data_IF_158690235165
#
_entry.id   IF_158690235165
#
_cell.length_a   1.000
_cell.length_b   1.000
_cell.length_c   1.000
_cell.angle_alpha   90.00
_cell.angle_beta   90.00
_cell.angle_gamma   90.00
#
_symmetry.space_group_name_H-M   'P 1'
#
loop_
_entity.id
_entity.type
_entity.pdbx_description
1 polymer ?
#
# COMPACT_ATOMS: atom_id res chain seq x y z
N UNK A 1 -16.92 -5.31 24.97
CA UNK A 1 -15.28 -4.77 25.20
C UNK A 1 -14.80 -4.72 23.73
N UNK A 2 -14.31 -4.57 23.19
CA UNK A 2 -13.36 -4.11 22.27
C UNK A 2 -12.26 -4.99 22.40
N UNK A 3 -12.03 -6.31 21.77
CA UNK A 3 -10.34 -6.33 22.02
C UNK A 3 -9.16 -5.43 21.71
N UNK A 4 -8.45 -5.13 22.17
CA UNK A 4 -7.32 -4.18 22.03
C UNK A 4 -6.84 -5.24 20.83
N UNK A 5 -6.44 -4.87 19.56
CA UNK A 5 -5.57 -4.76 18.33
C UNK A 5 -3.81 -5.08 19.31
N UNK A 6 -3.28 -6.13 18.78
CA UNK A 6 -2.17 -6.49 19.19
C UNK A 6 -1.23 -5.26 18.86
N UNK A 7 -0.38 -4.83 19.59
CA UNK A 7 0.93 -3.41 19.30
C UNK A 7 1.93 -4.58 18.62
N UNK A 8 2.08 -4.07 17.66
CA UNK A 8 2.95 -4.50 16.39
C UNK A 8 4.18 -4.83 17.21
N UNK A 9 5.42 -5.44 17.44
CA UNK A 9 6.76 -5.81 18.21
C UNK A 9 7.63 -4.84 17.25
N UNK A 10 8.45 -4.21 17.39
CA UNK A 10 9.56 -3.53 16.32
C UNK A 10 10.40 -4.55 15.93
N UNK A 11 10.02 -4.74 14.46
CA UNK A 11 10.83 -5.53 13.61
C UNK A 11 12.06 -5.34 13.38
N UNK A 12 13.18 -6.02 13.48
CA UNK A 12 14.49 -5.81 13.30
C UNK A 12 14.69 -5.21 11.62
N UNK A 13 15.51 -4.54 11.38
CA UNK A 13 15.24 -4.43 9.64
C UNK A 13 16.17 -5.44 9.33
N UNK A 14 14.99 -5.62 7.82
CA UNK A 14 15.25 -6.94 7.22
C UNK A 14 16.47 -6.63 6.20
N UNK A 15 16.98 -7.89 6.35
CA UNK A 15 17.76 -8.00 4.82
C UNK A 15 17.32 -8.09 3.86
N UNK A 16 17.75 -7.11 2.80
CA UNK A 16 17.06 -7.09 1.76
C UNK A 16 17.67 -7.68 0.45
N UNK A 17 17.61 -9.19 0.40
CA UNK A 17 18.52 -10.30 -0.98
C UNK A 17 17.40 -10.52 -1.94
N UNK A 18 16.28 -10.42 -1.74
CA UNK A 18 15.43 -11.04 -3.11
C UNK A 18 14.24 -9.84 -3.03
N UNK A 19 13.43 -10.23 -4.01
CA UNK A 19 12.68 -9.30 -4.71
C UNK A 19 11.09 -9.65 -3.46
N UNK A 20 10.88 -10.61 -2.83
CA UNK A 20 9.97 -10.81 -2.06
C UNK A 20 10.58 -10.30 -0.62
N UNK A 21 11.73 -10.27 0.04
CA UNK A 21 12.11 -9.36 1.18
C UNK A 21 12.04 -7.80 0.60
N UNK A 22 12.23 -7.42 -0.63
CA UNK A 22 11.50 -5.96 -0.77
C UNK A 22 10.63 -5.81 -0.72
N UNK A 23 8.86 -6.37 -1.51
CA UNK A 23 8.07 -6.73 -1.06
C UNK A 23 7.16 -6.74 0.42
N UNK A 24 7.73 -7.68 0.97
CA UNK A 24 7.35 -7.32 2.28
C UNK A 24 8.12 -6.67 3.00
N UNK A 25 8.94 -5.70 3.05
CA UNK A 25 9.14 -4.44 3.74
C UNK A 25 8.50 -3.60 3.31
N UNK A 26 7.74 -3.72 2.11
CA UNK A 26 6.70 -2.52 1.61
C UNK A 26 5.26 -3.09 2.39
N UNK A 27 4.97 -3.91 2.72
CA UNK A 27 3.75 -4.46 3.01
C UNK A 27 3.76 -3.88 4.73
N UNK A 28 4.66 -4.17 5.58
CA UNK A 28 5.18 -4.22 6.52
C UNK A 28 4.98 -2.92 7.25
N UNK A 29 5.87 -1.95 6.45
CA UNK A 29 5.73 -0.56 6.21
C UNK A 29 4.14 -0.29 6.21
N UNK A 30 3.59 -0.39 5.43
CA UNK A 30 1.66 -0.26 5.23
C UNK A 30 0.94 -0.37 5.79
N UNK A 31 1.30 -1.73 6.87
CA UNK A 31 0.75 -2.29 7.54
C UNK A 31 0.60 -1.25 8.83
N UNK A 32 1.91 -1.13 9.58
CA UNK A 32 2.53 0.18 10.73
C UNK A 32 1.83 1.56 10.05
N UNK A 33 2.03 2.07 8.73
CA UNK A 33 1.15 3.10 8.67
C UNK A 33 -0.70 3.28 8.79
N UNK A 34 -1.07 2.07 8.75
CA UNK A 34 -2.35 2.20 8.94
C UNK A 34 -2.81 2.13 10.24
N UNK A 35 -1.66 1.19 10.86
CA UNK A 35 -2.19 1.16 12.40
C UNK A 35 -1.75 3.12 12.82
N UNK A 36 -0.94 3.53 12.87
CA UNK A 36 -0.36 4.78 12.99
C UNK A 36 -1.63 6.17 12.97
N UNK A 37 -1.94 5.79 11.43
CA UNK A 37 -2.68 7.08 11.07
C UNK A 37 -4.26 6.88 11.63
N UNK A 38 -4.50 5.20 12.39
CA UNK A 38 -5.67 5.25 12.84
C UNK A 38 -5.62 6.10 14.07
N UNK A 39 -4.35 5.47 14.68
CA UNK A 39 -4.55 5.69 16.07
C UNK A 39 -4.17 7.80 16.49
N UNK A 40 -3.60 8.03 15.15
CA UNK A 40 -3.89 9.60 15.07
C UNK A 40 -4.75 10.36 14.95
N UNK A 41 -5.72 9.63 14.32
CA UNK A 41 -7.38 10.20 13.39
C UNK A 41 -8.13 10.06 14.85
N UNK A 42 -8.39 8.66 15.59
CA UNK A 42 -8.58 9.11 16.79
C UNK A 42 -8.36 9.95 17.57
N UNK A 43 -7.37 9.93 18.37
CA UNK A 43 -6.41 11.37 18.67
C UNK A 43 -7.09 12.57 18.75
N UNK A 44 -7.21 12.73 17.48
CA UNK A 44 -7.64 14.11 16.65
C UNK A 44 -9.08 13.77 17.11
N UNK A 45 -9.60 13.18 16.71
CA UNK A 45 -11.19 13.51 17.03
C UNK A 45 -12.03 13.64 18.13
N UNK A 46 -11.05 12.58 19.34
CA UNK A 46 -11.26 12.79 21.05
C UNK A 46 -10.69 14.10 21.22
N UNK A 47 -9.60 14.81 20.81
CA UNK A 47 -9.40 15.92 21.24
C UNK A 47 -10.27 16.72 20.93
N UNK A 48 -10.95 16.72 19.83
CA UNK A 48 -12.35 18.05 19.42
C UNK A 48 -13.22 17.54 20.21
N UNK A 49 -14.18 16.63 20.32
CA UNK A 49 -14.80 16.46 20.79
C UNK A 49 -15.05 17.20 22.16
N UNK A 50 -13.50 17.04 23.13
CA UNK A 50 -13.33 17.27 24.70
C UNK A 50 -13.63 18.85 24.18
N UNK A 51 -13.23 19.44 23.33
CA UNK A 51 -12.88 20.65 23.03
C UNK A 51 -14.30 21.60 23.43
N UNK A 52 -15.01 21.98 24.34
CA UNK A 52 -16.17 22.80 24.50
C UNK A 52 -16.29 24.12 25.41
N UNK A 53 -14.89 24.72 25.22
CA UNK A 53 -15.09 25.93 26.08
C UNK A 53 -14.16 27.06 25.19
N UNK A 54 -14.17 28.45 25.90
CA UNK A 54 -13.72 29.90 24.86
C UNK A 54 -12.24 29.63 25.18
N UNK A 55 -11.40 28.20 25.08
CA UNK A 55 -10.39 28.28 24.95
C UNK A 55 -9.45 28.31 23.33
N UNK A 56 -8.34 28.15 23.28
CA UNK A 56 -7.38 27.90 22.19
C UNK A 56 -7.95 26.56 21.60
N UNK A 57 -8.73 26.27 20.31
CA UNK A 57 -8.44 24.83 20.06
C UNK A 57 -7.40 24.10 20.09
N UNK A 58 -7.48 22.58 19.91
CA UNK A 58 -5.94 21.95 19.64
C UNK A 58 -5.71 22.37 18.32
N UNK A 59 -4.39 22.33 18.52
CA UNK A 59 -3.57 22.96 17.43
C UNK A 59 -3.77 22.52 16.17
N UNK A 60 -4.09 23.55 15.13
CA UNK A 60 -4.37 23.24 14.09
C UNK A 60 -3.59 22.14 13.52
N UNK A 61 -1.92 21.92 14.22
CA UNK A 61 -1.33 21.65 13.23
C UNK A 61 -1.30 19.84 12.79
N UNK A 62 -2.37 19.53 14.03
CA UNK A 62 -2.44 18.02 13.86
C UNK A 62 -3.33 18.11 13.02
N UNK A 63 -3.96 18.69 12.95
CA UNK A 63 -5.30 17.60 11.56
C UNK A 63 -4.56 17.93 10.32
N UNK A 64 -3.54 18.71 10.09
CA UNK A 64 -2.33 19.06 8.96
C UNK A 64 -1.54 17.98 9.00
N UNK A 65 -0.79 17.41 10.16
CA UNK A 65 0.18 16.86 10.17
C UNK A 65 -0.28 14.97 9.81
N UNK A 66 -1.73 14.90 10.26
CA UNK A 66 -2.50 13.66 9.75
C UNK A 66 -2.78 14.08 8.05
N UNK A 67 -3.33 15.15 7.78
CA UNK A 67 -3.25 15.16 6.51
C UNK A 67 -1.78 14.64 5.31
N UNK A 68 -0.67 15.22 6.09
CA UNK A 68 0.13 15.37 5.08
C UNK A 68 0.59 13.87 5.09
N UNK A 69 0.36 13.25 6.29
CA UNK A 69 1.08 11.10 6.39
C UNK A 69 -0.26 10.71 5.51
N UNK A 70 -1.27 10.90 5.69
CA UNK A 70 -2.48 10.49 4.79
C UNK A 70 -1.69 10.37 3.03
N UNK A 71 -1.58 11.75 3.01
CA UNK A 71 -1.04 11.98 1.88
C UNK A 71 0.37 11.03 1.39
N UNK A 72 1.01 10.76 2.07
CA UNK A 72 2.32 10.11 1.82
C UNK A 72 2.09 8.55 1.76
N UNK A 73 1.13 8.11 2.84
CA UNK A 73 0.60 6.83 2.84
C UNK A 73 -0.06 6.59 1.65
N UNK A 74 -1.09 8.29 0.95
CA UNK A 74 -1.88 7.18 -0.63
C UNK A 74 -0.69 7.84 -1.80
N UNK A 75 -0.28 8.24 -1.67
CA UNK A 75 1.19 8.16 -2.83
C UNK A 75 2.39 6.83 -2.67
N UNK A 76 2.65 6.64 -1.62
CA UNK A 76 3.60 5.48 -1.25
C UNK A 76 2.98 4.30 -2.10
N UNK A 77 0.91 4.17 -1.40
CA UNK A 77 0.57 2.75 -2.11
C UNK A 77 0.40 2.87 -3.63
N UNK A 78 -0.24 4.19 -4.02
CA UNK A 78 -0.43 4.45 -5.50
C UNK A 78 0.86 3.65 -6.24
N UNK A 79 2.23 4.51 -5.43
CA UNK A 79 3.60 4.07 -6.29
C UNK A 79 3.72 2.36 -6.44
N UNK A 80 3.97 1.69 -5.25
CA UNK A 80 3.29 0.53 -4.91
C UNK A 80 3.13 -0.45 -6.00
N UNK A 81 1.77 -0.02 -5.98
CA UNK A 81 0.65 -0.98 -6.96
C UNK A 81 0.80 -0.61 -8.36
N UNK A 82 1.11 0.56 -8.66
CA UNK A 82 1.59 0.43 -10.06
C UNK A 82 2.69 0.03 -10.58
N UNK A 83 3.61 0.03 -9.49
CA UNK A 83 4.98 -0.76 -9.96
C UNK A 83 4.91 -1.98 -10.08
N UNK A 84 3.53 -2.92 -9.29
CA UNK A 84 2.81 -4.12 -9.19
C UNK A 84 2.65 -4.27 -11.18
N UNK A 85 1.49 -3.52 -11.14
CA UNK A 85 0.69 -3.60 -12.18
C UNK A 85 1.12 -3.46 -13.97
N UNK A 86 2.59 -2.77 -13.98
CA UNK A 86 3.59 -2.50 -14.71
C UNK A 86 4.50 -3.26 -14.89
N UNK A 87 4.86 -3.57 -13.73
CA UNK A 87 6.76 -4.32 -13.74
C UNK A 87 6.29 -6.16 -13.48
N UNK A 88 6.32 -6.07 -12.23
CA UNK A 88 6.05 -7.27 -11.20
C UNK A 88 5.21 -8.32 -11.89
N UNK A 89 3.57 -8.10 -11.70
CA UNK A 89 2.65 -9.24 -12.01
C UNK A 89 3.13 -9.35 -13.73
N UNK A 90 3.71 -8.69 -14.91
CA UNK A 90 3.61 -9.15 -16.16
C UNK A 90 4.95 -10.12 -15.82
N UNK A 91 5.43 -9.92 -15.45
CA UNK A 91 7.40 -10.53 -14.79
C UNK A 91 6.91 -11.91 -14.61
N UNK A 92 5.96 -11.81 -13.36
CA UNK A 92 5.53 -12.96 -12.69
C UNK A 92 4.79 -13.89 -13.89
N UNK A 93 4.00 -13.13 -14.82
CA UNK A 93 2.97 -14.10 -15.21
C UNK A 93 3.65 -14.41 -16.76
N UNK A 94 4.88 -14.48 -16.99
CA UNK A 94 6.24 -14.54 -18.10
C UNK A 94 6.21 -15.99 -17.82
N UNK A 95 6.63 -16.32 -16.47
CA UNK A 95 7.65 -17.29 -15.24
C UNK A 95 6.29 -18.44 -14.88
N UNK A 96 5.19 -17.98 -14.82
CA UNK A 96 4.54 -18.65 -14.05
C UNK A 96 2.73 -18.39 -13.94
N UNK A 97 2.54 -18.80 -15.84
CA UNK A 97 1.29 -18.61 -16.38
C UNK A 97 0.16 -19.11 -16.06
N UNK A 98 0.60 -20.26 -15.36
CA UNK A 98 -1.04 -20.83 -13.84
C UNK A 98 -0.98 -19.63 -12.93
N UNK A 99 -0.93 -18.73 -12.79
CA UNK A 99 -1.19 -17.96 -11.74
C UNK A 99 -1.59 -17.10 -12.66
N UNK A 100 -2.59 -16.91 -13.87
CA UNK A 100 -3.39 -15.84 -14.05
C UNK A 100 -4.70 -15.34 -13.47
N UNK A 101 -4.58 -16.61 -13.28
CA UNK A 101 -6.60 -15.73 -12.73
C UNK A 101 -6.01 -15.45 -10.76
N UNK A 102 -5.32 -15.65 -10.86
CA UNK A 102 -4.31 -14.81 -9.68
C UNK A 102 -4.12 -13.57 -9.54
N UNK A 103 -3.37 -13.24 -10.80
CA UNK A 103 -2.76 -12.08 -11.01
C UNK A 103 -3.96 -10.86 -11.30
N UNK A 104 -5.32 -11.49 -12.14
CA UNK A 104 -6.03 -11.09 -12.36
C UNK A 104 -6.98 -10.36 -11.22
N UNK A 105 -7.21 -11.33 -10.63
CA UNK A 105 -7.74 -10.70 -8.79
C UNK A 105 -6.55 -9.38 -8.34
N UNK A 106 -5.75 -9.75 -8.09
CA UNK A 106 -4.59 -9.19 -7.64
C UNK A 106 -5.06 -7.05 -8.03
N UNK A 107 -5.22 -7.44 -9.88
CA UNK A 107 -5.44 -6.19 -10.72
C UNK A 107 -6.84 -5.53 -10.05
N UNK A 108 -7.43 -6.15 -10.18
CA UNK A 108 -9.40 -5.83 -9.41
C UNK A 108 -9.31 -5.59 -7.95
N UNK A 109 -8.11 -6.21 -7.29
CA UNK A 109 -7.89 -5.67 -5.68
C UNK A 109 -7.61 -4.13 -5.97
N UNK A 110 -6.78 -3.86 -6.44
CA UNK A 110 -5.52 -2.49 -6.71
C UNK A 110 -6.72 -1.65 -6.86
N UNK A 111 -7.51 -1.86 -8.05
CA UNK A 111 -8.61 -0.69 -8.81
C UNK A 111 -9.14 -0.74 -7.18
N UNK A 112 -10.30 -1.62 -6.55
CA UNK A 112 -10.80 -1.55 -5.27
C UNK A 112 -10.04 -0.44 -4.14
N UNK A 113 -9.12 -0.69 -4.16
CA UNK A 113 -8.30 0.07 -2.96
C UNK A 113 -7.97 1.56 -3.73
N UNK A 114 -8.25 1.58 -5.02
CA UNK A 114 -7.57 2.83 -5.41
C UNK A 114 -8.43 3.55 -5.44
N UNK A 115 -9.75 3.05 -5.46
CA UNK A 115 -11.47 3.95 -5.19
C UNK A 115 -11.75 4.33 -3.66
N UNK A 116 -11.34 3.36 -2.99
CA UNK A 116 -11.18 3.18 -1.45
C UNK A 116 -10.09 4.71 -1.32
N UNK A 117 -9.13 4.74 -1.06
CA UNK A 117 -8.37 5.58 -1.23
C UNK A 117 -8.95 7.16 -1.80
N UNK A 118 -9.67 7.15 -2.86
CA UNK A 118 -10.21 8.23 -3.29
C UNK A 118 -11.17 8.67 -2.47
N UNK A 119 -11.87 8.10 -2.03
CA UNK A 119 -13.20 8.33 -0.99
C UNK A 119 -12.59 8.58 0.57
N UNK A 120 -10.95 8.06 0.99
CA UNK A 120 -10.63 8.56 2.20
C UNK A 120 -10.17 9.94 1.96
N UNK A 121 -9.37 10.11 0.89
CA UNK A 121 -8.66 11.87 0.31
C UNK A 121 -9.88 12.60 0.37
N UNK A 122 -11.08 12.53 -0.02
CA UNK A 122 -12.07 13.03 -0.39
C UNK A 122 -12.70 13.60 0.84
N UNK A 123 -12.75 12.66 1.94
CA UNK A 123 -12.61 13.11 3.56
C UNK A 123 -11.97 14.05 4.22
N UNK A 124 -11.02 13.52 3.97
CA UNK A 124 -9.47 14.41 4.53
C UNK A 124 -9.51 15.81 4.17
N UNK A 125 -9.68 16.69 3.08
CA UNK A 125 -10.41 17.71 2.85
C UNK A 125 -10.60 18.44 3.81
N UNK A 126 -11.91 17.97 4.64
CA UNK A 126 -12.48 18.47 5.66
C UNK A 126 -12.27 17.82 7.15
N UNK A 127 -10.88 17.41 7.20
CA UNK A 127 -10.87 16.58 8.46
C UNK A 127 -10.59 17.20 9.82
N UNK A 128 -10.40 18.61 9.66
CA UNK A 128 -11.04 19.85 10.89
C UNK A 128 -12.25 20.37 11.20
N UNK A 129 -13.68 20.17 10.53
CA UNK A 129 -14.58 20.61 10.52
C UNK A 129 -15.65 18.91 10.14
N UNK A 130 -14.79 17.78 9.59
CA UNK A 130 -15.94 17.17 8.39
C UNK A 130 -16.59 16.38 10.07
N UNK A 131 -17.48 15.07 9.57
CA UNK A 131 -18.30 14.00 9.98
C UNK A 131 -16.40 13.01 10.38
N UNK A 132 -16.77 13.00 11.87
CA UNK A 132 -15.08 12.56 12.29
C UNK A 132 -15.84 10.33 12.20
N UNK A 133 -16.95 10.31 12.41
CA UNK A 133 -17.74 8.75 12.23
C UNK A 133 -17.61 8.33 10.90
N UNK A 134 -17.71 9.15 10.19
CA UNK A 134 -17.44 8.69 8.41
C UNK A 134 -16.09 8.72 8.17
N UNK A 135 -15.16 9.84 8.54
CA UNK A 135 -13.97 9.43 8.49
C UNK A 135 -13.11 8.15 9.17
N UNK A 136 -13.59 7.91 9.90
CA UNK A 136 -13.12 6.50 10.72
C UNK A 136 -13.65 5.31 9.78
N UNK A 137 -14.88 5.27 9.79
CA UNK A 137 -15.51 3.94 9.28
C UNK A 137 -14.60 3.99 7.65
N UNK A 138 -14.47 4.54 6.94
CA UNK A 138 -14.11 4.77 5.59
C UNK A 138 -12.83 4.11 5.73
N UNK A 139 -11.84 4.99 6.77
CA UNK A 139 -10.68 4.20 7.07
C UNK A 139 -10.33 2.97 7.27
N UNK A 140 -11.61 2.43 8.26
CA UNK A 140 -11.39 0.74 8.36
C UNK A 140 -11.63 0.13 7.38
N UNK A 141 -12.45 0.17 6.76
CA UNK A 141 -13.03 -0.19 5.29
C UNK A 141 -12.00 -0.48 4.33
N UNK A 142 -10.94 0.59 4.30
CA UNK A 142 -9.87 0.45 3.44
C UNK A 142 -8.70 -0.13 3.82
N UNK A 143 -8.77 -0.08 5.34
CA UNK A 143 -7.47 -0.74 6.09
C UNK A 143 -7.55 -1.89 6.04
N UNK A 144 -9.36 -2.63 6.25
CA UNK A 144 -9.30 -3.60 6.11
C UNK A 144 -9.45 -4.96 4.69
N UNK A 145 -9.66 -4.17 3.57
CA UNK A 145 -9.37 -4.03 2.39
C UNK A 145 -7.78 -4.57 1.76
N UNK A 146 -6.97 -3.53 2.18
CA UNK A 146 -5.59 -3.35 1.95
C UNK A 146 -5.04 -4.85 2.91
N UNK A 147 -5.26 -4.61 4.35
CA UNK A 147 -4.74 -5.96 4.95
C UNK A 147 -4.93 -7.36 4.06
N UNK A 148 -6.40 -7.95 3.56
CA UNK A 148 -6.73 -8.72 3.46
C UNK A 148 -6.19 -9.24 1.95
N UNK A 149 -5.79 -7.73 0.91
CA UNK A 149 -4.99 -7.87 -0.11
C UNK A 149 -3.36 -8.54 0.23
N UNK A 150 -2.45 -7.63 1.11
CA UNK A 150 -1.76 -7.65 1.39
C UNK A 150 -0.99 -9.41 1.85
N UNK A 151 -2.41 -9.94 2.51
CA UNK A 151 -2.43 -11.55 3.08
C UNK A 151 -2.30 -12.16 1.68
N UNK A 152 -3.49 -12.48 0.92
CA UNK A 152 -3.78 -12.47 -0.19
C UNK A 152 -2.52 -12.76 -1.29
N UNK A 153 -1.78 -11.80 -1.34
CA UNK A 153 -0.61 -11.35 -2.43
C UNK A 153 0.18 -11.81 -2.29
N UNK A 154 1.08 -11.78 -0.80
CA UNK A 154 1.70 -12.68 0.05
C UNK A 154 1.79 -14.20 -0.20
N UNK A 155 0.45 -14.63 0.10
CA UNK A 155 0.41 -16.14 0.21
C UNK A 155 0.99 -16.66 -1.44
N UNK A 156 0.50 -15.72 -2.41
CA UNK A 156 1.09 -16.63 -3.83
C UNK A 156 2.36 -16.04 -4.66
N UNK A 157 2.95 -14.59 -4.12
CA UNK A 157 3.71 -14.01 -4.90
C UNK A 157 4.96 -13.77 -4.08
N UNK A 158 5.29 -14.23 -2.56
CA UNK A 158 6.56 -14.46 -1.83
C UNK A 158 6.91 -15.74 -2.53
N UNK A 159 6.57 -17.06 -2.64
CA UNK A 159 7.00 -18.34 -3.05
C UNK A 159 7.65 -18.15 -4.14
N UNK A 160 7.34 -17.40 -5.46
CA UNK A 160 7.64 -17.18 -6.82
C UNK A 160 9.22 -15.94 -6.52
N UNK A 161 8.87 -14.86 -5.74
CA UNK A 161 9.85 -14.12 -5.71
C UNK A 161 10.92 -14.19 -5.01
N UNK A 162 10.65 -14.98 -4.00
CA UNK A 162 11.64 -15.29 -3.37
C UNK A 162 13.08 -15.81 -4.03
N UNK A 163 12.97 -16.19 -4.84
CA UNK A 163 13.77 -16.62 -6.32
C UNK A 163 14.94 -15.84 -7.36
N UNK A 164 13.85 -14.41 -6.83
CA UNK A 164 14.89 -13.54 -7.37
C UNK A 164 15.80 -12.61 -6.92
N UNK A 165 16.56 -12.34 -7.33
CA UNK A 165 17.87 -11.47 -6.07
C UNK A 165 17.63 -9.78 -6.41
N UNK A 166 17.17 -9.46 -5.34
CA UNK A 166 17.49 -7.50 -5.66
C UNK A 166 18.81 -7.01 -5.29
N UNK A 167 19.31 -5.88 -5.57
CA UNK A 167 18.30 -5.76 -7.02
C UNK A 167 18.23 -6.50 -7.57
N UNK A 168 17.59 -5.67 -8.63
CA UNK A 168 17.33 -6.86 -9.87
C UNK A 168 18.60 -6.68 -10.70
N UNK A 169 19.19 -7.75 -11.62
CA UNK A 169 20.14 -7.45 -12.69
C UNK A 169 19.90 -6.34 -13.25
N UNK A 170 20.50 -5.41 -14.22
CA UNK A 170 20.27 -4.97 -15.10
C UNK A 170 20.49 -5.72 -16.50
N UNK A 171 19.01 -5.11 -17.41
CA UNK A 171 18.57 -6.07 -18.35
C UNK A 171 19.98 -6.22 -19.24
N UNK A 172 20.08 -7.63 -19.48
CA UNK A 172 21.35 -8.40 -20.78
C UNK A 172 21.29 -7.40 -22.09
N UNK A 173 21.98 -7.10 -22.47
CA UNK A 173 22.40 -6.88 -23.94
C UNK A 173 20.83 -7.67 -24.47
N UNK A 174 20.20 -6.56 -25.24
CA UNK A 174 19.35 -6.92 -26.54
C UNK A 174 19.75 -7.65 -27.26
N UNK A 175 19.55 -8.78 -27.83
CA UNK A 175 20.26 -9.01 -29.22
C UNK A 175 19.45 -8.70 -30.09
N UNK A 176 19.83 -7.53 -31.58
CA UNK A 176 19.24 -6.91 -32.48
C UNK A 176 18.39 -8.08 -33.43
N UNK A 177 17.35 -7.69 -33.35
CA UNK A 177 16.36 -8.48 -34.46
C UNK A 177 17.16 -8.71 -35.56
N UNK A 178 17.52 -10.15 -35.94
CA UNK A 178 17.99 -10.90 -36.60
C UNK A 178 18.03 -10.10 -38.32
N UNK A 179 18.90 -9.87 -38.96
CA UNK A 179 18.93 -9.45 -40.14
C UNK A 179 18.66 -10.91 -41.05
N UNK A 180 17.65 -10.04 -42.22
CA UNK A 180 17.37 -11.25 -42.62
C UNK A 180 18.36 -11.68 -43.71
N UNK A 181 18.34 -13.07 -43.74
CA UNK A 181 19.55 -13.58 -44.46
C UNK A 181 19.65 -13.23 -46.02
N UNK A 182 20.56 -13.72 -46.55
CA UNK A 182 20.67 -13.32 -48.12
C UNK A 182 19.83 -14.18 -48.31
N UNK A 183 19.16 -13.53 -49.57
CA UNK A 183 18.00 -13.79 -50.86
C UNK A 183 18.98 -14.51 -51.49
N UNK A 184 19.57 -15.91 -51.90
CA UNK A 184 20.11 -16.96 -52.89
C UNK A 184 18.92 -16.63 -54.30
N UNK A 185 19.95 -16.34 -55.40
CA UNK A 185 19.61 -15.91 -56.59
C UNK A 185 19.80 -17.31 -57.18
#
# INVERSE_FOLDING_TARGET
MPTPAPTPAPQAPREINSLADKLLEVHDWLRDQLVHLRAEADAHFAARAAHQGPGRPPAPGLGLQIRQRCLEFCDTLTFHHTAEDDHILPGVLAHHPHLRDTLDRLVDEHRALTRSKERLLALLADIGTGDAVLFLAEFDRMAGELTAHLEYEETWLVPVLAQVPFPPAPPGPQDPPGAPGPRER
#
